data_IF_536990520647
#
_entry.id   IF_536990520647
#
_cell.length_a   1.000
_cell.length_b   1.000
_cell.length_c   1.000
_cell.angle_alpha   90.00
_cell.angle_beta   90.00
_cell.angle_gamma   90.00
#
_symmetry.space_group_name_H-M   'P 1'
#
loop_
_entity.id
_entity.type
_entity.pdbx_description
1 polymer ?
#
# COMPACT_ATOMS: atom_id res chain seq x y z
N UNK A 1 5.72 9.84 8.68
CA UNK A 1 4.83 8.65 9.26
C UNK A 1 4.18 8.11 8.27
N UNK A 2 3.49 7.19 7.72
CA UNK A 2 2.43 6.63 6.76
C UNK A 2 1.92 5.50 7.05
N UNK A 3 0.73 5.15 7.34
CA UNK A 3 0.01 4.30 7.84
C UNK A 3 0.11 2.94 7.64
N UNK A 4 0.71 2.86 6.09
CA UNK A 4 0.61 1.41 5.32
C UNK A 4 2.12 0.92 5.09
N UNK A 5 2.73 2.23 5.58
CA UNK A 5 4.18 1.90 5.06
C UNK A 5 5.35 2.52 6.22
N UNK A 6 5.68 1.09 6.68
CA UNK A 6 6.20 1.53 8.46
C UNK A 6 7.82 1.54 8.22
N UNK A 7 8.66 0.93 7.17
CA UNK A 7 10.28 1.42 6.69
C UNK A 7 10.40 1.78 5.41
N UNK A 8 11.42 2.36 5.07
CA UNK A 8 12.60 2.48 4.12
C UNK A 8 13.88 2.56 4.36
N UNK A 9 14.05 1.24 3.46
CA UNK A 9 15.71 0.81 2.99
C UNK A 9 16.10 1.18 1.80
N UNK A 10 17.33 2.12 1.71
CA UNK A 10 18.28 2.27 0.52
C UNK A 10 19.20 0.96 0.13
N UNK A 11 18.80 0.56 -0.92
CA UNK A 11 19.91 -0.70 -1.63
C UNK A 11 21.12 -0.08 -2.02
N UNK A 12 21.81 -1.18 -2.25
CA UNK A 12 23.25 -1.29 -2.51
C UNK A 12 22.86 -0.91 -4.22
N UNK A 13 22.06 -1.21 -4.85
CA UNK A 13 21.48 -0.31 -6.33
C UNK A 13 21.17 1.35 -6.23
N UNK A 14 21.32 1.40 -5.47
CA UNK A 14 20.61 3.55 -5.40
C UNK A 14 19.12 2.82 -5.56
N UNK A 15 18.33 1.68 -5.01
CA UNK A 15 17.25 1.74 -5.16
C UNK A 15 16.16 2.01 -3.72
N UNK A 16 15.05 2.25 -3.50
CA UNK A 16 14.54 2.28 -2.28
C UNK A 16 13.60 1.46 -2.18
N UNK A 17 13.58 0.62 -1.21
CA UNK A 17 12.54 -0.82 -0.50
C UNK A 17 11.85 0.16 0.52
N UNK A 18 10.13 0.24 0.52
CA UNK A 18 9.90 0.17 1.08
C UNK A 18 8.69 -1.09 1.81
N UNK A 19 8.65 -0.99 3.13
CA UNK A 19 8.06 -1.76 3.90
C UNK A 19 7.39 -1.80 4.90
N UNK A 20 5.84 -2.32 4.52
CA UNK A 20 4.67 -2.29 5.51
C UNK A 20 4.26 -3.18 5.72
N UNK A 21 2.31 -2.89 6.88
CA UNK A 21 1.66 -3.90 6.74
C UNK A 21 0.12 -3.24 6.54
N UNK A 22 -0.79 -4.10 6.14
CA UNK A 22 -2.30 -4.26 5.69
C UNK A 22 -2.69 -5.07 7.34
N UNK A 23 -3.47 -4.83 7.91
CA UNK A 23 -4.52 -5.00 8.81
C UNK A 23 -5.62 -4.35 9.31
N UNK A 24 -6.88 -5.57 9.02
CA UNK A 24 -8.05 -5.01 9.02
C UNK A 24 -8.47 -4.46 10.79
N UNK A 25 -7.92 -5.13 11.75
CA UNK A 25 -7.92 -4.24 13.19
C UNK A 25 -7.18 -3.22 13.12
N UNK A 26 -6.04 -3.10 12.98
CA UNK A 26 -5.11 -1.82 12.83
C UNK A 26 -6.27 -0.71 11.31
N UNK A 27 -6.77 -0.87 10.50
CA UNK A 27 -6.99 0.10 9.70
C UNK A 27 -8.60 0.12 9.40
N UNK A 28 -9.47 -0.37 10.22
CA UNK A 28 -11.13 -0.81 10.45
C UNK A 28 -11.52 -0.29 9.39
N UNK A 29 -10.80 1.18 8.89
CA UNK A 29 -11.81 1.61 6.99
C UNK A 29 -11.54 1.14 6.25
N UNK A 30 -10.69 0.06 6.21
CA UNK A 30 -10.56 -0.66 4.66
C UNK A 30 -11.57 -2.02 4.81
N UNK A 31 -12.48 -2.31 5.65
CA UNK A 31 -13.45 -3.11 6.34
C UNK A 31 -14.79 -2.25 5.19
N UNK A 32 -14.37 -0.79 4.88
CA UNK A 32 -15.74 -0.51 4.45
C UNK A 32 -15.56 -0.35 2.78
N UNK A 33 -13.99 -1.03 2.36
CA UNK A 33 -14.27 -0.99 0.90
C UNK A 33 -14.48 -2.42 0.37
N UNK A 34 -15.93 -2.60 -0.03
CA UNK A 34 -16.27 -4.04 -0.21
C UNK A 34 -16.72 -3.95 -1.72
N UNK A 35 -16.82 -4.59 -2.38
CA UNK A 35 -16.77 -4.56 -3.99
C UNK A 35 -17.18 -6.59 -3.56
N UNK A 36 -18.87 -6.10 -4.31
CA UNK A 36 -19.69 -7.44 -4.41
C UNK A 36 -19.84 -8.32 -2.79
N UNK A 37 -19.48 -7.90 -1.87
CA UNK A 37 -19.69 -8.56 -0.31
C UNK A 37 -17.44 -9.14 -0.11
N UNK A 38 -16.89 -8.83 -1.14
CA UNK A 38 -15.47 -9.03 -0.86
C UNK A 38 -15.04 -7.42 -0.53
N UNK A 39 -14.33 -8.01 0.72
CA UNK A 39 -13.03 -7.14 0.97
C UNK A 39 -11.96 -6.74 0.54
N UNK A 40 -11.87 -5.62 -0.18
CA UNK A 40 -10.39 -5.72 -1.24
C UNK A 40 -10.06 -3.68 -0.25
N UNK A 41 -8.30 -3.56 -0.46
CA UNK A 41 -7.73 -3.04 -0.62
C UNK A 41 -7.71 -1.95 -1.78
N UNK A 42 -8.91 -0.75 -1.30
CA UNK A 42 -8.88 0.47 -2.43
C UNK A 42 -8.20 0.40 -3.80
N UNK A 43 -8.18 0.51 -4.89
CA UNK A 43 -7.01 0.42 -5.96
C UNK A 43 -6.89 2.01 -5.63
N UNK A 44 -7.25 2.90 -5.27
CA UNK A 44 -6.51 4.36 -4.40
C UNK A 44 -5.41 4.17 -3.60
N UNK A 45 -5.48 3.26 -2.39
CA UNK A 45 -4.75 2.95 -1.87
C UNK A 45 -3.33 2.09 -2.30
N UNK A 46 -3.25 2.07 -3.97
CA UNK A 46 -1.75 1.80 -4.23
C UNK A 46 -1.57 2.93 -4.97
N UNK A 47 -2.16 3.64 -5.35
CA UNK A 47 -1.88 5.31 -5.86
C UNK A 47 -1.29 5.78 -4.71
N UNK A 48 -1.91 6.05 -3.38
CA UNK A 48 -1.21 6.92 -2.79
C UNK A 48 0.04 6.26 -2.05
N UNK A 49 0.05 4.53 -2.01
CA UNK A 49 1.90 3.97 -1.76
C UNK A 49 3.04 4.50 -2.96
N UNK A 50 2.09 4.68 -4.08
CA UNK A 50 3.26 5.11 -4.95
C UNK A 50 3.74 6.08 -5.21
N UNK A 51 2.60 7.39 -4.64
CA UNK A 51 2.82 8.76 -4.48
C UNK A 51 3.94 9.09 -3.50
N UNK A 52 3.73 8.47 -2.38
CA UNK A 52 4.81 8.62 -1.19
C UNK A 52 5.75 8.12 -1.42
N UNK A 53 5.85 6.96 -2.13
CA UNK A 53 7.46 6.36 -2.35
C UNK A 53 8.20 7.30 -3.17
N UNK A 54 7.55 7.79 -4.49
CA UNK A 54 7.71 8.81 -5.48
C UNK A 54 8.26 10.33 -4.68
N UNK A 55 7.59 10.60 -3.99
CA UNK A 55 7.71 11.63 -3.19
C UNK A 55 8.82 11.60 -2.59
N UNK A 56 9.28 10.36 -1.36
CA UNK A 56 10.02 10.03 -0.91
C UNK A 56 11.44 10.00 -1.86
N UNK A 57 11.33 9.76 -3.08
CA UNK A 57 12.70 9.75 -3.86
C UNK A 57 12.96 10.68 -4.37
N UNK A 58 12.33 11.57 -4.46
CA UNK A 58 12.41 13.50 -5.32
C UNK A 58 11.69 13.20 -6.49
N UNK A 59 10.48 12.37 -6.66
CA UNK A 59 9.86 12.06 -7.98
C UNK A 59 8.33 12.99 -7.57
N UNK A 60 7.64 13.60 -8.48
CA UNK A 60 6.34 14.83 -8.05
C UNK A 60 5.09 13.76 -8.50
N UNK A 61 5.38 13.09 -9.68
CA UNK A 61 3.97 12.19 -9.78
C UNK A 61 4.30 10.93 -10.14
N UNK A 62 3.13 10.22 -10.08
CA UNK A 62 3.14 8.89 -10.69
C UNK A 62 2.19 8.91 -12.07
N UNK A 63 3.29 8.52 -13.17
CA UNK A 63 3.38 8.66 -14.33
C UNK A 63 1.90 7.74 -15.10
N UNK A 64 1.89 6.48 -14.54
CA UNK A 64 1.37 5.17 -15.21
C UNK A 64 1.34 4.47 -14.04
N UNK A 65 0.30 3.88 -13.52
CA UNK A 65 -0.28 2.97 -12.41
C UNK A 65 -0.66 1.70 -13.06
N UNK A 66 -0.75 0.94 -12.85
CA UNK A 66 -1.66 -0.63 -13.31
C UNK A 66 -1.49 -1.37 -12.21
N UNK A 67 -3.04 -1.52 -12.05
CA UNK A 67 -3.38 -2.52 -10.63
C UNK A 67 -3.64 -4.15 -11.72
N UNK A 68 -2.58 -4.89 -11.31
CA UNK A 68 -2.50 -6.21 -11.87
C UNK A 68 -4.09 -7.39 -11.08
N UNK A 69 -3.77 -7.32 -9.98
CA UNK A 69 -4.51 -8.10 -9.15
C UNK A 69 -5.03 -6.95 -7.79
N UNK A 70 -6.32 -7.59 -7.80
CA UNK A 70 -7.18 -7.39 -6.10
C UNK A 70 -6.02 -8.13 -5.54
N UNK A 71 -5.76 -6.69 -3.95
CA UNK A 71 -5.79 -7.30 -2.68
C UNK A 71 -6.88 -7.69 -1.94
N UNK A 72 -7.03 -8.83 -1.61
CA UNK A 72 -7.85 -9.36 -0.34
C UNK A 72 -7.18 -9.41 0.66
N UNK A 73 -7.33 -8.56 2.08
CA UNK A 73 -6.76 -8.77 3.34
C UNK A 73 -7.58 -9.82 4.00
N UNK A 74 -6.12 -10.71 4.51
CA UNK A 74 -6.98 -12.11 5.72
C UNK A 74 -7.57 -11.60 7.02
N UNK A 75 -8.84 -11.43 7.04
CA UNK A 75 -9.43 -10.87 8.50
C UNK A 75 -8.97 -11.82 9.55
N UNK A 76 -8.15 -11.21 10.60
CA UNK A 76 -7.16 -11.53 11.88
C UNK A 76 -5.67 -11.76 11.20
N UNK A 77 -5.20 -11.49 9.98
CA UNK A 77 -4.24 -12.35 9.51
C UNK A 77 -3.40 -10.68 9.16
N UNK A 78 -2.44 -10.15 9.42
CA UNK A 78 -1.82 -8.76 8.52
C UNK A 78 -0.95 -9.46 7.28
N UNK A 79 -1.44 -8.65 6.60
CA UNK A 79 -0.69 -8.66 5.33
C UNK A 79 0.64 -7.86 5.13
N UNK A 80 1.78 -8.67 5.03
CA UNK A 80 2.78 -7.58 4.79
C UNK A 80 3.06 -7.05 3.31
N UNK A 81 3.55 -5.82 3.50
CA UNK A 81 3.90 -5.35 2.16
C UNK A 81 5.37 -5.25 2.30
#
# INVERSE_FOLDING_TARGET
PHPLLAARVELADGSALFTGRIDLDALPWLADHSVFGTTLVPGTAFAELAAHAGAAVGLSEVRELTVRAPLVPDPGRPTLL
#
